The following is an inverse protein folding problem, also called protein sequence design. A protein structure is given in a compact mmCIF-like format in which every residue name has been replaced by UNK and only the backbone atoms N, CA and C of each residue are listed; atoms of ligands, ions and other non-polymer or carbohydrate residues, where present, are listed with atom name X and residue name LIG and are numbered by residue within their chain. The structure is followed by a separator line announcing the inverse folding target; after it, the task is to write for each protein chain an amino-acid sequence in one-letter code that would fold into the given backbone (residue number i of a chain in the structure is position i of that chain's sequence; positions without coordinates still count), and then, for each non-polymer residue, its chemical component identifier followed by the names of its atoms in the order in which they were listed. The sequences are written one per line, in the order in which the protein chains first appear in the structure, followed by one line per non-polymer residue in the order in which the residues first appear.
data_IF_878329118920
#
_entry.id   IF_878329118920
#
_cell.length_a   1.000
_cell.length_b   1.000
_cell.length_c   1.000
_cell.angle_alpha   90.00
_cell.angle_beta   90.00
_cell.angle_gamma   90.00
#
_symmetry.space_group_name_H-M   'P 1'
#
loop_
_entity.id
_entity.type
_entity.pdbx_description
1 polymer ?
#
# COMPACT_ATOMS: atom_id res chain seq x y z
N UNK A 1 -11.36 -3.63 36.34
CA UNK A 1 -12.14 -3.78 35.35
C UNK A 1 -13.35 -5.49 35.26
N UNK A 2 -14.64 -5.17 34.90
CA UNK A 2 -15.27 -6.34 34.70
C UNK A 2 -14.49 -7.54 33.96
N UNK A 3 -14.16 -8.68 34.11
CA UNK A 3 -13.87 -9.38 33.53
C UNK A 3 -15.17 -10.38 32.38
N UNK A 4 -15.12 -10.00 31.10
CA UNK A 4 -16.09 -10.75 30.19
C UNK A 4 -15.88 -11.61 29.67
N UNK A 5 -16.46 -12.86 29.24
CA UNK A 5 -16.07 -14.22 29.40
C UNK A 5 -16.41 -14.17 27.22
N UNK A 6 -16.60 -12.73 26.71
CA UNK A 6 -16.14 -12.36 25.62
C UNK A 6 -15.51 -11.74 24.69
N UNK A 7 -15.36 -11.43 23.66
CA UNK A 7 -14.35 -10.54 22.62
C UNK A 7 -15.38 -9.93 21.56
N UNK A 8 -15.04 -8.96 21.29
CA UNK A 8 -15.72 -8.75 19.97
C UNK A 8 -14.52 -8.25 18.79
N UNK A 9 -15.04 -9.23 17.78
CA UNK A 9 -14.41 -9.47 16.38
C UNK A 9 -15.22 -8.37 15.65
N UNK A 10 -14.29 -6.97 14.81
CA UNK A 10 -14.78 -6.31 14.56
C UNK A 10 -14.00 -6.16 13.03
N UNK A 11 -15.28 -6.25 12.05
CA UNK A 11 -14.33 -5.79 10.43
C UNK A 11 -15.06 -4.36 9.44
N UNK A 12 -13.97 -4.10 9.36
CA UNK A 12 -14.21 -2.30 8.86
C UNK A 12 -13.36 -2.32 7.64
N UNK A 13 -13.64 -0.78 6.81
CA UNK A 13 -12.87 -0.21 5.92
C UNK A 13 -12.24 0.41 6.00
N UNK A 14 -10.63 1.01 6.03
CA UNK A 14 -10.61 2.27 6.22
C UNK A 14 -10.01 3.11 5.34
N UNK A 15 -9.55 4.18 5.43
CA UNK A 15 -9.39 5.03 4.44
C UNK A 15 -9.10 4.56 2.76
N UNK A 16 -8.16 3.64 2.26
CA UNK A 16 -7.72 2.90 1.91
C UNK A 16 -8.69 2.41 0.89
N UNK A 17 -9.74 1.80 1.39
CA UNK A 17 -11.10 1.12 1.37
C UNK A 17 -10.05 -0.56 1.52
N UNK A 18 -8.97 -0.98 2.55
CA UNK A 18 -8.95 -1.71 3.08
C UNK A 18 -9.38 -2.54 3.66
N UNK A 19 -10.24 -3.72 4.04
CA UNK A 19 -10.84 -4.59 4.76
C UNK A 19 -9.83 -4.62 6.29
N UNK A 20 -10.13 -4.37 7.13
CA UNK A 20 -9.02 -4.69 8.32
C UNK A 20 -10.32 -5.16 9.11
N UNK A 21 -9.60 -6.37 9.89
CA UNK A 21 -10.06 -7.41 11.11
C UNK A 21 -9.40 -7.16 12.32
N UNK A 22 -10.19 -6.92 13.46
CA UNK A 22 -9.75 -7.14 14.76
C UNK A 22 -10.35 -7.37 15.62
N UNK A 23 -9.51 -8.16 16.96
CA UNK A 23 -10.20 -8.32 18.09
C UNK A 23 -10.22 -6.91 19.02
N UNK A 24 -11.10 -6.37 19.82
CA UNK A 24 -10.89 -5.79 21.22
C UNK A 24 -11.71 -5.86 22.13
N UNK A 25 -11.32 -6.13 23.21
CA UNK A 25 -12.27 -6.00 24.58
C UNK A 25 -13.28 -5.08 25.00
N UNK A 26 -14.08 -5.92 25.38
CA UNK A 26 -15.39 -4.72 25.67
C UNK A 26 -14.90 -4.07 27.02
N UNK A 27 -14.93 -2.64 26.48
CA UNK A 27 -14.91 -1.31 27.37
C UNK A 27 -13.40 -0.76 27.14
N UNK A 28 -12.74 -1.56 26.44
CA UNK A 28 -11.23 -1.09 25.86
C UNK A 28 -11.51 0.56 25.49
N UNK A 29 -10.10 1.14 25.34
CA UNK A 29 -10.03 2.43 24.45
C UNK A 29 -10.61 2.37 23.28
N UNK A 30 -9.72 1.64 22.50
CA UNK A 30 -10.15 0.87 21.29
C UNK A 30 -10.94 0.57 20.86
N UNK A 31 -11.98 -0.19 21.58
CA UNK A 31 -13.26 -0.47 21.58
C UNK A 31 -14.13 0.67 21.57
N UNK A 32 -13.86 1.55 22.20
CA UNK A 32 -14.79 3.17 22.40
C UNK A 32 -14.77 3.59 21.20
N UNK A 33 -13.11 4.12 20.55
CA UNK A 33 -12.67 4.34 19.47
C UNK A 33 -13.55 3.68 18.29
N UNK A 34 -13.58 2.63 17.66
CA UNK A 34 -13.98 1.81 16.86
C UNK A 34 -15.43 1.96 16.68
N UNK A 35 -16.41 1.83 18.08
CA UNK A 35 -17.47 1.87 17.76
C UNK A 35 -18.37 3.56 18.11
N UNK A 36 -17.30 4.33 17.97
CA UNK A 36 -17.52 5.58 17.77
C UNK A 36 -17.94 5.93 16.55
N UNK A 37 -16.85 5.38 15.71
CA UNK A 37 -16.61 5.47 14.02
C UNK A 37 -17.78 4.85 13.61
N UNK A 38 -18.58 4.20 14.04
CA UNK A 38 -19.75 2.51 13.86
C UNK A 38 -20.82 2.92 12.26
N UNK A 39 -20.99 4.22 12.25
CA UNK A 39 -22.19 4.98 11.71
C UNK A 39 -21.94 5.50 10.61
N UNK A 40 -20.09 5.40 10.36
CA UNK A 40 -18.99 6.22 9.66
C UNK A 40 -18.40 5.66 8.77
N UNK A 41 -18.00 4.63 9.23
CA UNK A 41 -17.26 3.11 8.80
C UNK A 41 -18.25 2.49 8.75
N UNK A 42 -17.97 1.29 7.57
CA UNK A 42 -19.33 0.61 7.01
C UNK A 42 -18.98 -0.76 7.63
N UNK A 43 -18.91 -0.99 8.95
CA UNK A 43 -18.59 -1.56 9.91
C UNK A 43 -19.41 -2.95 10.62
N UNK A 44 -18.69 -4.26 10.97
CA UNK A 44 -20.03 -5.41 10.92
C UNK A 44 -18.94 -5.42 13.02
N UNK A 45 -19.74 -6.57 13.51
CA UNK A 45 -19.22 -6.78 14.90
C UNK A 45 -20.08 -7.96 15.11
N UNK A 46 -19.12 -8.94 15.58
CA UNK A 46 -19.59 -10.41 16.13
C UNK A 46 -18.92 -10.11 17.94
N UNK A 47 -19.57 -10.94 18.29
CA UNK A 47 -18.77 -11.23 19.46
C UNK A 47 -18.05 -12.96 19.57
N UNK A 48 -16.67 -12.90 20.15
CA UNK A 48 -15.88 -14.30 20.08
C UNK A 48 -15.85 -14.69 21.64
N UNK A 49 -15.07 -15.51 21.46
CA UNK A 49 -14.54 -16.14 22.49
C UNK A 49 -13.15 -15.12 23.38
N UNK A 50 -12.78 -15.05 24.66
CA UNK A 50 -12.29 -14.26 25.16
C UNK A 50 -10.73 -15.27 25.01
N UNK A 51 -10.73 -15.82 24.48
CA UNK A 51 -9.31 -16.58 24.18
C UNK A 51 -8.85 -16.27 22.86
N UNK A 52 -9.57 -15.44 22.49
CA UNK A 52 -8.48 -14.72 20.94
C UNK A 52 -7.57 -13.57 21.57
N UNK A 53 -6.24 -13.33 21.02
CA UNK A 53 -5.77 -12.35 21.59
C UNK A 53 -6.18 -11.31 20.76
N UNK A 54 -5.78 -10.21 21.46
CA UNK A 54 -5.90 -8.86 21.13
C UNK A 54 -5.42 -7.93 19.78
N UNK A 55 -6.55 -7.37 18.82
CA UNK A 55 -4.82 -6.48 17.81
C UNK A 55 -5.72 -6.70 16.92
N UNK A 56 -4.91 -6.78 15.29
CA UNK A 56 -4.79 -7.04 13.74
C UNK A 56 -5.42 -8.79 13.31
N UNK A 57 -6.32 -9.52 12.97
CA UNK A 57 -6.23 -10.05 12.75
C UNK A 57 -6.23 -10.69 11.49
N UNK A 58 -5.68 -9.54 10.88
CA UNK A 58 -5.53 -9.70 9.17
C UNK A 58 -6.15 -8.71 8.28
N UNK A 59 -5.65 -7.50 7.21
CA UNK A 59 -6.18 -7.20 6.10
C UNK A 59 -6.21 -7.68 5.16
N UNK A 60 -7.19 -6.87 4.17
CA UNK A 60 -8.18 -7.72 3.19
C UNK A 60 -7.71 -6.60 1.82
N UNK A 61 -7.10 -6.61 1.23
CA UNK A 61 -6.49 -5.41 0.16
C UNK A 61 -7.37 -5.91 -1.55
N UNK A 62 -7.72 -5.16 -2.60
CA UNK A 62 -8.24 -5.33 -3.88
C UNK A 62 -7.91 -5.07 -5.04
N UNK A 63 -6.92 -5.71 -5.46
CA UNK A 63 -6.06 -5.17 -6.78
C UNK A 63 -6.68 -5.58 -7.55
N UNK A 64 -6.81 -4.42 -8.63
CA UNK A 64 -7.35 -3.89 -10.34
C UNK A 64 -5.87 -4.89 -10.96
N UNK A 65 -6.34 -5.86 -12.05
CA UNK A 65 -5.43 -6.66 -12.46
C UNK A 65 -6.49 -6.89 -13.92
N UNK A 66 -5.47 -7.23 -15.49
CA UNK A 66 -6.50 -6.77 -16.50
C UNK A 66 -6.35 -8.65 -17.08
N UNK A 67 -7.58 -9.01 -17.19
CA UNK A 67 -7.92 -10.15 -17.82
C UNK A 67 -7.62 -10.60 -19.09
N UNK A 68 -7.32 -9.33 -20.25
CA UNK A 68 -7.46 -8.87 -21.49
C UNK A 68 -8.58 -8.44 -22.22
N UNK A 69 -8.30 -8.27 -23.42
CA UNK A 69 -8.87 -7.22 -23.87
C UNK A 69 -9.62 -6.07 -23.06
N UNK A 70 -8.93 -5.36 -22.81
CA UNK A 70 -8.94 -4.29 -21.62
C UNK A 70 -10.29 -4.53 -20.70
N UNK A 71 -10.48 -5.72 -20.22
CA UNK A 71 -10.90 -6.70 -18.87
C UNK A 71 -10.59 -6.59 -17.85
N UNK A 72 -11.38 -5.95 -16.44
CA UNK A 72 -10.38 -6.05 -15.48
C UNK A 72 -11.16 -6.95 -14.24
N UNK A 73 -10.34 -7.46 -13.77
CA UNK A 73 -10.64 -8.39 -12.32
C UNK A 73 -10.04 -7.72 -11.39
N UNK A 74 -10.53 -7.56 -9.89
CA UNK A 74 -10.48 -7.13 -8.82
C UNK A 74 -9.72 -8.96 -8.44
N UNK A 75 -8.62 -8.96 -7.44
CA UNK A 75 -7.90 -9.77 -6.76
C UNK A 75 -7.81 -9.45 -5.37
N UNK A 76 -7.92 -10.18 -4.52
CA UNK A 76 -8.42 -9.99 -2.81
C UNK A 76 -6.94 -10.80 -2.51
N UNK A 77 -6.02 -9.97 -1.78
CA UNK A 77 -4.86 -10.24 -0.73
C UNK A 77 -4.86 -10.04 0.45
N UNK A 78 -5.06 -11.47 1.24
CA UNK A 78 -5.02 -11.01 2.37
C UNK A 78 -3.98 -11.77 3.33
N UNK A 79 -3.83 -10.56 4.51
CA UNK A 79 -2.36 -10.68 4.87
C UNK A 79 -2.01 -9.91 6.04
N UNK A 80 -1.20 -9.92 6.95
CA UNK A 80 -1.08 -9.32 8.30
C UNK A 80 0.22 -8.91 7.90
N UNK A 81 0.43 -7.76 8.99
CA UNK A 81 1.91 -6.98 9.35
C UNK A 81 2.10 -6.84 11.11
N UNK A 82 3.48 -7.34 10.70
CA UNK A 82 3.97 -8.27 12.03
C UNK A 82 5.43 -7.53 12.21
N UNK A 83 6.06 -6.89 13.35
CA UNK A 83 7.27 -6.65 13.05
C UNK A 83 8.01 -6.28 11.67
N UNK A 84 7.71 -5.76 11.47
CA UNK A 84 8.09 -5.09 9.39
C UNK A 84 7.92 -5.84 8.79
N UNK A 85 7.46 -6.73 9.15
CA UNK A 85 7.24 -8.28 7.81
C UNK A 85 5.73 -8.09 7.46
N UNK A 86 5.24 -8.78 6.20
CA UNK A 86 4.53 -8.52 5.30
C UNK A 86 4.28 -10.51 5.41
N UNK A 87 2.64 -10.47 6.06
CA UNK A 87 2.58 -12.16 6.21
C UNK A 87 1.10 -12.54 5.33
N UNK A 88 0.96 -12.95 3.98
CA UNK A 88 -0.06 -13.33 3.25
C UNK A 88 -0.54 -14.50 3.43
N UNK A 89 -2.00 -14.38 4.07
CA UNK A 89 -2.97 -15.11 4.51
C UNK A 89 -4.22 -15.41 3.72
N UNK A 90 -3.85 -17.27 3.56
CA UNK A 90 -4.94 -17.78 2.75
C UNK A 90 -5.08 -17.97 1.01
N UNK A 91 -3.59 -17.65 0.93
CA UNK A 91 -2.86 -17.32 -0.66
C UNK A 91 -3.74 -18.44 -1.74
N UNK A 92 -4.29 -18.31 -2.94
CA UNK A 92 -4.64 -19.41 -3.93
C UNK A 92 -3.99 -18.87 -4.77
N UNK A 93 -3.02 -19.60 -5.48
CA UNK A 93 -2.12 -19.34 -6.60
C UNK A 93 -2.95 -19.04 -8.13
N UNK A 94 -2.96 -17.88 -8.83
CA UNK A 94 -3.69 -17.28 -9.59
C UNK A 94 -3.43 -17.90 -11.08
N UNK A 95 -3.78 -16.86 -11.97
CA UNK A 95 -3.43 -16.89 -13.52
C UNK A 95 -2.91 -15.36 -14.06
N UNK A 96 -2.12 -14.88 -13.99
CA UNK A 96 -2.12 -13.64 -14.69
C UNK A 96 -1.43 -13.41 -16.46
N UNK A 97 -2.23 -13.26 -17.04
CA UNK A 97 -2.50 -13.97 -18.32
C UNK A 97 -2.20 -15.29 -18.72
N UNK A 98 -1.07 -15.56 -18.74
CA UNK A 98 -0.43 -17.27 -19.18
C UNK A 98 0.27 -17.41 -18.09
N UNK A 99 0.91 -16.53 -17.32
CA UNK A 99 1.70 -16.74 -15.83
C UNK A 99 0.94 -17.34 -14.67
N UNK A 100 1.75 -18.03 -13.70
CA UNK A 100 1.48 -18.07 -13.07
C UNK A 100 1.85 -17.54 -11.29
N UNK A 101 1.06 -16.98 -10.63
CA UNK A 101 1.32 -16.01 -9.61
C UNK A 101 1.46 -16.93 -8.40
N UNK A 102 2.30 -17.01 -7.58
CA UNK A 102 2.57 -18.06 -6.15
C UNK A 102 2.99 -16.32 -5.27
N UNK A 103 3.35 -17.36 -3.79
CA UNK A 103 3.70 -16.48 -2.69
C UNK A 103 5.28 -17.17 -2.64
N UNK A 104 6.05 -16.06 -2.61
CA UNK A 104 7.57 -16.26 -2.08
C UNK A 104 7.35 -15.70 -0.51
N UNK A 105 7.71 -16.97 0.29
CA UNK A 105 7.46 -16.99 1.46
C UNK A 105 9.35 -16.57 2.24
N UNK A 106 9.74 -16.06 2.77
CA UNK A 106 10.96 -15.71 3.38
C UNK A 106 10.58 -15.06 4.55
N UNK A 107 12.27 -14.84 5.20
CA UNK A 107 12.36 -14.20 6.54
C UNK A 107 11.79 -13.15 6.73
N UNK A 108 12.06 -12.12 4.95
CA UNK A 108 12.25 -10.97 5.40
C UNK A 108 10.32 -10.94 4.68
N UNK A 109 9.65 -11.63 5.09
CA UNK A 109 8.07 -11.72 4.92
C UNK A 109 7.49 -12.29 3.55
N UNK A 110 6.48 -12.02 3.52
CA UNK A 110 5.79 -12.89 2.15
C UNK A 110 5.56 -11.80 1.03
N UNK A 111 6.03 -11.96 -0.13
CA UNK A 111 6.28 -11.13 -1.37
C UNK A 111 4.82 -12.10 -2.43
N UNK A 112 4.37 -11.42 -3.32
CA UNK A 112 3.63 -12.10 -4.83
C UNK A 112 5.06 -12.34 -5.75
N UNK A 113 5.31 -13.42 -5.85
CA UNK A 113 6.59 -14.31 -7.35
C UNK A 113 5.78 -14.42 -8.66
N UNK A 114 6.33 -14.89 -9.81
CA UNK A 114 6.16 -15.10 -10.84
C UNK A 114 7.13 -15.73 -11.23
N UNK A 115 6.63 -16.60 -11.62
CA UNK A 115 7.77 -17.89 -12.40
C UNK A 115 7.18 -17.52 -14.01
N UNK A 116 8.70 -17.38 -15.14
CA UNK A 116 8.47 -17.30 -16.19
C UNK A 116 9.06 -18.39 -17.06
N UNK A 117 9.27 -19.84 -16.37
CA UNK A 117 9.21 -20.73 -16.65
C UNK A 117 11.08 -21.15 -17.71
N UNK A 118 11.64 -20.12 -18.16
CA UNK A 118 12.46 -20.08 -18.92
C UNK A 118 13.85 -19.22 -17.93
N UNK A 119 15.26 -19.96 -18.00
CA UNK A 119 16.26 -19.00 -17.50
C UNK A 119 16.87 -18.02 -18.26
N UNK A 120 16.60 -18.08 -19.42
CA UNK A 120 16.83 -17.34 -20.94
C UNK A 120 15.76 -16.52 -21.48
N UNK A 121 15.33 -15.04 -21.18
CA UNK A 121 14.08 -14.72 -21.57
C UNK A 121 14.31 -14.09 -23.06
N UNK A 122 14.63 -15.22 -24.38
CA UNK A 122 14.42 -14.64 -25.30
C UNK A 122 13.22 -14.39 -26.10
N UNK A 123 12.61 -13.86 -26.07
CA UNK A 123 11.09 -13.03 -26.29
C UNK A 123 11.11 -12.96 -28.20
N UNK A 124 9.97 -14.08 -28.43
CA UNK A 124 9.89 -14.56 -29.45
C UNK A 124 8.61 -13.03 -30.23
N UNK A 125 8.12 -12.71 -29.97
CA UNK A 125 7.17 -11.89 -30.60
C UNK A 125 6.74 -10.29 -29.48
N UNK A 126 6.55 -9.25 -29.96
CA UNK A 126 5.78 -8.43 -29.55
C UNK A 126 4.85 -8.38 -28.62
N UNK A 127 3.99 -9.31 -28.74
CA UNK A 127 3.24 -9.47 -27.32
C UNK A 127 3.45 -10.41 -26.49
N UNK A 128 4.34 -11.16 -26.68
CA UNK A 128 4.70 -12.12 -25.52
C UNK A 128 5.51 -10.94 -24.48
N UNK A 129 6.58 -9.56 -25.30
CA UNK A 129 7.06 -8.91 -24.61
C UNK A 129 6.65 -7.50 -23.90
N UNK A 130 5.43 -7.59 -24.00
CA UNK A 130 3.94 -6.75 -23.37
C UNK A 130 3.73 -7.51 -22.53
N UNK A 131 3.61 -8.24 -22.56
CA UNK A 131 2.83 -9.47 -21.20
C UNK A 131 3.46 -9.45 -20.45
N UNK A 132 4.93 -10.09 -20.83
CA UNK A 132 5.63 -10.06 -19.67
C UNK A 132 6.36 -8.53 -18.94
N UNK A 133 6.35 -7.44 -19.95
CA UNK A 133 6.51 -6.34 -19.14
C UNK A 133 4.80 -6.14 -18.02
N UNK A 134 3.85 -6.16 -18.52
CA UNK A 134 2.58 -6.04 -17.65
C UNK A 134 2.53 -6.95 -16.40
N UNK A 135 3.12 -8.30 -16.99
CA UNK A 135 2.84 -9.41 -15.36
C UNK A 135 3.64 -8.39 -14.47
N UNK A 136 5.18 -8.25 -14.63
CA UNK A 136 5.96 -7.79 -13.79
C UNK A 136 5.80 -6.19 -12.95
N UNK A 137 5.55 -5.37 -13.55
CA UNK A 137 5.07 -4.42 -13.39
C UNK A 137 3.65 -4.40 -12.47
N UNK A 138 2.94 -5.16 -12.76
CA UNK A 138 1.46 -5.75 -11.93
C UNK A 138 2.15 -6.45 -10.76
N UNK A 139 3.19 -7.40 -10.74
CA UNK A 139 3.46 -7.93 -9.32
C UNK A 139 4.56 -7.00 -8.64
N UNK A 140 5.08 -6.52 -8.55
CA UNK A 140 5.92 -5.19 -8.09
C UNK A 140 5.22 -4.07 -7.59
N UNK A 141 4.00 -3.66 -8.49
CA UNK A 141 2.89 -2.73 -8.33
C UNK A 141 2.17 -3.42 -6.57
N UNK A 142 1.94 -4.23 -6.94
CA UNK A 142 1.22 -5.51 -5.09
C UNK A 142 2.36 -5.20 -4.44
N UNK A 143 3.19 -5.82 -4.48
CA UNK A 143 4.13 -5.95 -3.38
C UNK A 143 4.70 -4.38 -3.13
N UNK A 144 4.89 -3.43 -3.74
CA UNK A 144 5.01 -2.12 -3.25
C UNK A 144 3.98 -1.47 -2.39
N UNK A 145 2.73 -1.48 -2.93
CA UNK A 145 1.58 -1.69 -2.38
C UNK A 145 1.17 -2.30 -0.89
N UNK A 146 1.87 -3.65 -1.00
CA UNK A 146 1.80 -4.31 0.33
C UNK A 146 2.86 -3.95 1.45
N UNK A 147 4.12 -3.42 0.85
CA UNK A 147 5.01 -2.98 1.89
C UNK A 147 5.19 -1.74 2.49
N UNK A 148 4.39 -0.85 1.45
CA UNK A 148 3.75 0.92 2.04
C UNK A 148 2.81 0.64 3.52
N UNK A 149 2.46 -0.32 3.26
CA UNK A 149 1.49 -0.78 5.06
C UNK A 149 2.02 -1.39 5.88
N UNK A 150 3.61 -1.80 5.77
CA UNK A 150 4.48 -1.83 6.49
C UNK A 150 4.99 -0.53 7.14
N UNK A 151 5.42 0.73 5.80
CA UNK A 151 5.91 1.41 6.41
C UNK A 151 4.93 2.64 7.10
N UNK A 152 3.91 2.14 6.96
CA UNK A 152 3.22 3.65 7.47
C UNK A 152 2.62 2.67 9.05
N UNK A 153 2.79 1.48 9.14
CA UNK A 153 2.33 1.13 10.42
C UNK A 153 3.49 1.37 11.55
N UNK A 154 4.32 1.53 11.27
CA UNK A 154 5.69 2.24 12.00
C UNK A 154 5.19 3.87 11.91
N UNK A 155 5.10 4.36 13.03
CA UNK A 155 5.65 5.81 13.04
C UNK A 155 7.04 5.90 13.20
N UNK A 156 7.58 5.82 11.56
CA UNK A 156 8.78 6.67 12.14
C UNK A 156 8.22 8.01 12.31
N UNK A 157 8.86 8.15 13.31
CA UNK A 157 9.27 10.18 13.98
C UNK A 157 9.99 10.35 13.03
N UNK A 158 9.21 11.09 11.90
CA UNK A 158 10.26 11.60 10.89
C UNK A 158 11.24 12.66 10.94
N UNK A 159 11.88 12.77 12.60
CA UNK A 159 12.89 13.84 12.83
C UNK A 159 14.06 13.06 12.77
N UNK A 160 14.22 13.84 11.81
CA UNK A 160 16.20 13.54 10.93
C UNK A 160 16.19 12.52 9.81
N UNK A 161 15.65 13.15 8.32
CA UNK A 161 16.30 13.17 7.59
C UNK A 161 16.25 13.77 6.34
N UNK A 162 16.87 14.79 6.64
CA UNK A 162 17.80 16.14 6.06
C UNK A 162 19.44 15.47 5.49
N UNK A 163 19.52 14.70 5.05
CA UNK A 163 20.11 13.97 4.12
C UNK A 163 20.67 15.48 2.90
N UNK A 164 20.65 16.54 2.61
CA UNK A 164 20.71 17.23 1.95
C UNK A 164 21.95 16.87 1.00
N UNK A 165 22.29 16.55 -0.28
CA UNK A 165 22.90 15.71 -1.23
C UNK A 165 23.59 17.15 -1.29
N UNK A 166 24.74 17.29 -0.50
CA UNK A 166 25.89 17.92 -1.27
C UNK A 166 27.08 17.97 -2.17
N UNK A 167 26.02 18.60 -2.89
CA UNK A 167 27.24 18.66 -4.39
C UNK A 167 28.30 19.51 -4.25
N UNK A 168 29.41 18.90 -3.57
CA UNK A 168 30.34 19.73 -4.13
C UNK A 168 31.46 19.74 -5.22
N UNK A 169 31.13 21.08 -5.52
CA UNK A 169 31.92 21.82 -6.46
C UNK A 169 32.36 23.19 -6.76
N UNK A 170 33.37 23.12 -5.71
CA UNK A 170 34.57 24.27 -5.89
C UNK A 170 34.83 25.00 -7.00
N UNK A 171 35.22 26.19 -7.02
CA UNK A 171 35.04 27.35 -6.17
C UNK A 171 35.22 28.64 -7.51
N UNK A 172 35.07 29.60 -6.45
CA UNK A 172 35.94 31.19 -7.04
C UNK A 172 35.51 32.24 -7.77
N UNK A 173 34.84 32.84 -7.17
CA UNK A 173 35.42 34.85 -7.34
C UNK A 173 34.57 35.36 -8.33
N UNK A 174 33.64 36.19 -8.14
CA UNK A 174 33.35 37.76 -8.30
C UNK A 174 33.63 38.72 -9.42
N UNK A 175 32.91 39.87 -10.40
CA UNK A 175 31.73 40.42 -9.80
C UNK A 175 30.67 41.08 -10.45
N UNK A 176 30.15 41.62 -10.98
CA UNK A 176 29.71 42.85 -10.09
C UNK A 176 28.62 43.57 -10.51
N UNK A 177 27.76 44.83 -9.93
CA UNK A 177 26.80 45.55 -10.13
C UNK A 177 26.53 45.65 -11.25
N UNK A 178 25.30 46.24 -11.63
CA UNK A 178 24.33 47.24 -12.01
C UNK A 178 22.49 46.84 -12.07
N UNK A 179 22.09 48.21 -11.69
CA UNK A 179 20.23 48.68 -11.82
C UNK A 179 20.25 49.23 -13.50
N UNK A 180 18.94 48.64 -13.60
CA UNK A 180 18.15 49.90 -13.97
C UNK A 180 16.87 49.08 -14.21
N UNK A 181 15.66 49.86 -14.17
CA UNK A 181 14.16 49.49 -14.67
C UNK A 181 13.57 50.07 -15.85
N UNK A 182 12.85 48.80 -16.30
CA UNK A 182 11.83 49.15 -17.15
C UNK A 182 10.06 48.45 -16.52
N UNK A 183 9.23 49.12 -16.66
CA UNK A 183 8.01 48.84 -16.26
C UNK A 183 6.94 48.25 -17.21
N UNK A 184 6.53 47.10 -17.27
CA UNK A 184 4.96 47.20 -18.08
C UNK A 184 4.13 46.34 -17.28
N UNK A 185 3.08 47.11 -16.81
CA UNK A 185 1.49 46.92 -16.13
C UNK A 185 0.96 46.03 -17.10
N UNK A 186 0.24 45.01 -17.46
CA UNK A 186 -0.73 44.42 -17.76
C UNK A 186 -1.60 43.37 -16.89
N UNK A 187 -2.92 43.65 -16.95
CA UNK A 187 -3.31 43.30 -15.65
C UNK A 187 -4.65 42.58 -16.45
N UNK A 188 -5.54 41.79 -15.90
CA UNK A 188 -6.45 40.69 -16.04
C UNK A 188 -7.58 41.18 -17.10
N UNK A 189 -8.07 42.56 -16.93
CA UNK A 189 -9.01 42.81 -17.37
C UNK A 189 -8.83 43.69 -18.69
N UNK A 190 -7.35 43.48 -19.87
CA UNK A 190 -7.25 43.26 -21.16
C UNK A 190 -7.65 42.03 -21.77
N UNK A 191 -8.03 41.14 -21.50
CA UNK A 191 -8.14 39.76 -22.57
C UNK A 191 -9.75 39.81 -22.32
N UNK A 192 -10.78 40.32 -21.85
CA UNK A 192 -12.01 39.97 -22.32
C UNK A 192 -12.89 41.04 -22.58
N UNK A 193 -13.79 41.40 -23.58
CA UNK A 193 -15.05 41.47 -23.73
C UNK A 193 -16.09 40.36 -24.13
#
# INVERSE_FOLDING_TARGET
MPRYDFKYQVSYKNADEVEVKEIVEPGSDRMIELFGAIDTMKMTVKKVSANFENGILGKAKLFPIKRGNNNYKKIQINYEVNDDNVRILDFKPFKLLNYTVTVSHREEGDLLQVDLGKQVFAVTSKTEVANVRYVMNTIQRINNELLSEVENDNDYDDEDNDEMYSSDATDDNNQDEKEEKVKTVLTPSDLFK
#
